data_IF_833384407444
#
_entry.id   IF_833384407444
#
_cell.length_a   1.000
_cell.length_b   1.000
_cell.length_c   1.000
_cell.angle_alpha   90.00
_cell.angle_beta   90.00
_cell.angle_gamma   90.00
#
_symmetry.space_group_name_H-M   'P 1'
#
loop_
_entity.id
_entity.type
_entity.pdbx_description
1 polymer ?
#
# COMPACT_ATOMS: atom_id res chain seq x y z
N UNK A 1 -3.58 64.40 52.68
CA UNK A 1 -3.40 63.48 51.23
C UNK A 1 -2.39 62.35 51.25
N UNK A 2 -3.41 61.34 50.85
CA UNK A 2 -3.33 60.21 50.39
C UNK A 2 -3.17 59.95 48.96
N UNK A 3 -2.42 59.66 48.03
CA UNK A 3 -2.23 59.55 46.69
C UNK A 3 -2.32 57.60 46.43
N UNK A 4 -3.89 57.68 45.75
CA UNK A 4 -3.87 56.70 45.08
C UNK A 4 -2.70 55.88 44.21
N UNK A 5 -2.68 54.80 44.34
CA UNK A 5 -1.81 53.99 43.59
C UNK A 5 -2.99 53.09 42.14
N UNK A 6 -3.04 53.31 41.34
CA UNK A 6 -3.59 52.47 39.90
C UNK A 6 -2.72 51.50 39.71
N UNK A 7 -2.52 50.22 40.04
CA UNK A 7 -2.10 49.37 39.79
C UNK A 7 -2.75 48.76 38.50
N UNK A 8 -1.97 49.04 36.98
CA UNK A 8 -2.52 48.53 36.40
C UNK A 8 -2.52 46.80 36.24
N UNK A 9 -3.23 45.94 36.01
CA UNK A 9 -2.89 44.46 35.42
C UNK A 9 -3.13 44.16 34.18
N UNK A 10 -1.84 44.33 33.75
CA UNK A 10 -2.28 43.76 32.23
C UNK A 10 -2.92 42.03 31.55
N UNK A 11 -3.55 41.87 30.86
CA UNK A 11 -4.47 41.14 30.73
C UNK A 11 -3.44 40.51 29.99
N UNK A 12 -2.65 39.30 30.17
CA UNK A 12 -1.91 38.71 29.01
C UNK A 12 -2.96 37.17 28.24
N UNK A 13 -3.50 37.78 27.39
CA UNK A 13 -3.96 37.01 26.17
C UNK A 13 -3.30 36.07 25.93
N UNK A 14 -3.15 35.12 26.44
CA UNK A 14 -2.03 33.32 25.87
C UNK A 14 -3.28 33.14 24.59
N UNK A 15 -2.54 33.52 22.89
CA UNK A 15 -3.07 32.86 22.14
C UNK A 15 -2.74 31.76 21.81
N UNK A 16 -3.78 30.77 22.51
CA UNK A 16 -3.63 29.13 22.02
C UNK A 16 -3.80 28.60 20.50
N UNK A 17 -2.31 29.08 19.63
CA UNK A 17 -2.81 28.52 17.99
C UNK A 17 -2.90 26.84 18.65
N UNK A 18 -4.24 26.45 18.45
CA UNK A 18 -4.36 24.83 18.23
C UNK A 18 -4.07 24.51 16.89
N UNK A 19 -3.00 24.22 16.77
CA UNK A 19 -2.41 23.75 15.41
C UNK A 19 -3.11 22.59 15.46
N UNK A 20 -4.51 22.39 14.94
CA UNK A 20 -5.36 21.33 14.21
C UNK A 20 -4.64 20.65 13.56
N UNK A 21 -3.65 19.33 13.97
CA UNK A 21 -3.17 18.12 13.35
C UNK A 21 -4.58 17.48 12.76
N UNK A 22 -4.62 18.06 11.54
CA UNK A 22 -5.36 16.83 10.76
C UNK A 22 -4.85 15.44 10.01
N UNK A 23 -5.30 14.89 11.19
CA UNK A 23 -4.72 13.18 11.35
C UNK A 23 -5.47 13.03 9.68
N UNK A 24 -4.39 12.99 8.40
CA UNK A 24 -5.18 12.15 7.80
C UNK A 24 -5.18 10.87 7.89
N UNK A 25 -6.48 10.23 7.68
CA UNK A 25 -6.81 8.90 8.03
C UNK A 25 -6.14 8.31 7.03
N UNK A 26 -4.93 7.62 7.30
CA UNK A 26 -4.46 6.99 6.15
C UNK A 26 -5.32 5.47 6.08
N UNK A 27 -5.92 5.50 4.75
CA UNK A 27 -6.79 5.12 4.04
C UNK A 27 -5.84 3.51 3.86
N UNK A 28 -5.35 2.72 4.94
CA UNK A 28 -4.90 1.67 4.52
C UNK A 28 -5.83 0.71 4.33
N UNK A 29 -5.79 -0.47 3.36
CA UNK A 29 -6.73 -1.21 2.64
C UNK A 29 -7.27 -2.18 3.78
N UNK A 30 -8.25 -2.81 4.16
CA UNK A 30 -9.07 -3.85 5.09
C UNK A 30 -8.57 -5.53 4.63
N UNK A 31 -9.17 -5.42 3.66
CA UNK A 31 -8.88 -6.73 3.29
C UNK A 31 -9.31 -7.20 1.35
N UNK A 32 -7.90 -7.35 1.09
CA UNK A 32 -7.56 -7.65 -0.52
C UNK A 32 -8.80 -8.81 -0.84
N UNK A 33 -8.87 -9.42 -0.14
CA UNK A 33 -9.63 -10.74 -0.71
C UNK A 33 -11.04 -10.22 -1.27
N UNK A 34 -11.69 -9.16 -0.31
CA UNK A 34 -12.65 -8.36 -0.88
C UNK A 34 -12.63 -7.83 -2.62
N UNK A 35 -11.57 -7.35 -2.82
CA UNK A 35 -11.14 -6.91 -3.95
C UNK A 35 -11.04 -7.64 -4.54
N UNK A 36 -10.61 -9.09 -4.43
CA UNK A 36 -10.67 -10.30 -5.66
C UNK A 36 -12.31 -11.06 -6.11
N UNK A 37 -13.11 -10.98 -4.86
CA UNK A 37 -14.35 -11.15 -5.11
C UNK A 37 -15.02 -9.69 -5.92
N UNK A 38 -14.65 -8.59 -5.71
CA UNK A 38 -15.21 -7.30 -6.87
C UNK A 38 -14.50 -7.76 -8.07
N UNK A 39 -13.62 -8.29 -8.12
CA UNK A 39 -13.29 -8.19 -9.50
C UNK A 39 -13.73 -9.08 -10.51
N UNK A 40 -14.50 -10.32 -10.36
CA UNK A 40 -15.07 -11.29 -10.39
C UNK A 40 -16.37 -10.83 -10.85
N UNK A 41 -16.99 -10.11 -9.32
CA UNK A 41 -18.26 -9.88 -9.16
C UNK A 41 -18.91 -8.67 -10.51
N UNK A 42 -17.99 -7.83 -10.44
CA UNK A 42 -18.37 -6.28 -11.08
C UNK A 42 -17.79 -7.11 -12.32
N UNK A 43 -17.26 -8.49 -13.10
CA UNK A 43 -17.06 -8.64 -14.29
C UNK A 43 -16.12 -8.54 -15.05
N UNK A 44 -14.94 -7.80 -14.21
CA UNK A 44 -13.33 -7.48 -14.66
C UNK A 44 -12.67 -8.29 -15.00
N UNK A 45 -12.97 -9.70 -14.75
CA UNK A 45 -12.05 -10.53 -15.18
C UNK A 45 -12.84 -11.34 -16.88
N UNK A 46 -14.04 -10.82 -17.08
CA UNK A 46 -14.65 -10.82 -18.53
C UNK A 46 -13.38 -10.38 -19.64
N UNK A 47 -12.68 -9.17 -19.11
CA UNK A 47 -11.72 -8.73 -20.18
C UNK A 47 -10.05 -8.77 -20.17
N UNK A 48 -10.29 -9.10 -18.59
CA UNK A 48 -8.55 -8.91 -18.30
C UNK A 48 -8.61 -10.44 -17.54
N UNK A 49 -7.21 -10.78 -17.56
CA UNK A 49 -6.59 -12.14 -17.05
C UNK A 49 -5.60 -11.50 -15.57
N UNK A 50 -5.09 -12.11 -14.68
CA UNK A 50 -4.32 -12.30 -13.87
C UNK A 50 -3.72 -13.71 -13.87
N UNK A 51 -2.55 -12.92 -13.96
CA UNK A 51 -1.36 -14.69 -14.28
C UNK A 51 -2.00 -15.57 -14.83
N UNK A 52 -2.66 -15.13 -16.02
CA UNK A 52 -3.14 -16.15 -17.29
C UNK A 52 -4.63 -16.59 -17.06
N UNK A 53 -4.87 -16.19 -15.79
CA UNK A 53 -6.54 -16.93 -15.44
C UNK A 53 -7.47 -15.40 -16.02
N UNK A 54 -8.40 -16.13 -16.61
CA UNK A 54 -9.21 -14.92 -17.40
C UNK A 54 -9.42 -14.87 -18.64
N UNK A 55 -9.99 -13.69 -19.40
CA UNK A 55 -9.98 -13.32 -20.47
C UNK A 55 -8.79 -12.89 -20.82
N UNK A 56 -8.51 -13.16 -21.93
CA UNK A 56 -7.38 -12.68 -23.03
C UNK A 56 -7.80 -11.18 -23.89
N UNK A 57 -9.08 -10.74 -23.48
CA UNK A 57 -9.64 -9.57 -24.52
C UNK A 57 -9.35 -8.31 -23.94
N UNK A 58 -8.78 -8.60 -22.74
CA UNK A 58 -7.86 -7.19 -22.19
C UNK A 58 -6.53 -7.53 -21.52
N UNK A 59 -5.74 -6.71 -21.43
CA UNK A 59 -4.55 -7.28 -20.82
C UNK A 59 -3.99 -7.83 -19.80
N UNK A 60 -3.56 -8.89 -19.08
CA UNK A 60 -3.35 -9.08 -18.42
C UNK A 60 -2.88 -7.91 -17.47
N UNK A 61 -3.57 -8.04 -16.17
CA UNK A 61 -3.36 -6.96 -14.97
C UNK A 61 -2.15 -6.60 -13.86
N UNK A 62 -1.78 -8.29 -14.08
CA UNK A 62 -0.31 -8.14 -13.39
C UNK A 62 1.04 -7.89 -14.02
N UNK A 63 0.88 -7.82 -15.59
CA UNK A 63 2.16 -7.46 -16.15
C UNK A 63 2.45 -5.81 -16.67
N UNK A 64 1.13 -5.22 -16.01
CA UNK A 64 0.63 -3.87 -16.50
C UNK A 64 0.91 -3.01 -14.94
N UNK A 65 1.70 -1.80 -15.56
CA UNK A 65 2.13 -0.99 -14.50
C UNK A 65 0.64 -0.15 -14.08
N UNK A 66 0.07 -0.63 -12.76
CA UNK A 66 -1.35 -0.09 -12.60
C UNK A 66 -1.01 1.48 -11.54
N UNK A 67 0.05 2.01 -11.68
CA UNK A 67 0.00 2.98 -10.74
C UNK A 67 0.75 2.86 -9.69
N UNK A 68 1.37 3.54 -8.52
CA UNK A 68 1.94 3.15 -7.42
C UNK A 68 0.67 3.60 -6.12
N UNK A 69 0.21 3.94 -6.47
CA UNK A 69 -1.45 4.55 -5.42
C UNK A 69 -2.70 4.32 -5.75
N UNK A 70 -3.70 4.30 -5.10
CA UNK A 70 -4.63 4.29 -5.78
C UNK A 70 -5.36 5.64 -6.16
N UNK A 71 -4.87 6.76 -6.37
CA UNK A 71 -4.93 7.65 -7.33
C UNK A 71 -4.25 7.21 -8.34
N UNK A 72 -3.23 7.18 -8.66
CA UNK A 72 -2.09 6.49 -9.75
C UNK A 72 -3.01 5.37 -10.56
N UNK A 73 -4.05 4.27 -9.81
CA UNK A 73 -4.94 3.46 -10.53
C UNK A 73 -5.84 4.42 -10.96
N UNK A 74 -6.61 5.20 -10.49
CA UNK A 74 -7.89 6.36 -11.09
C UNK A 74 -7.51 6.89 -12.03
N UNK A 75 -6.20 7.58 -12.03
CA UNK A 75 -5.79 8.01 -13.05
C UNK A 75 -5.64 6.97 -14.31
N UNK A 76 -5.22 6.03 -14.42
CA UNK A 76 -5.18 4.85 -15.15
C UNK A 76 -6.51 4.48 -15.79
N UNK A 77 -7.60 4.09 -14.87
CA UNK A 77 -8.82 3.64 -15.36
C UNK A 77 -9.60 4.87 -16.35
N UNK A 78 -9.31 6.45 -15.85
CA UNK A 78 -9.93 7.05 -16.01
C UNK A 78 -9.27 6.88 -17.48
N UNK A 79 -8.09 6.76 -17.84
CA UNK A 79 -7.51 7.56 -19.16
C UNK A 79 -7.86 6.42 -20.39
N UNK A 80 -8.20 4.97 -19.83
CA UNK A 80 -8.74 3.77 -20.12
C UNK A 80 -10.24 3.87 -20.14
N UNK A 81 -10.77 4.35 -19.49
CA UNK A 81 -12.55 4.88 -19.07
C UNK A 81 -12.96 4.62 -21.20
N UNK A 82 -12.93 5.59 -22.19
CA UNK A 82 -12.97 5.07 -23.72
C UNK A 82 -13.02 3.58 -23.93
N UNK A 83 -11.41 2.88 -24.13
CA UNK A 83 -11.39 2.04 -24.17
C UNK A 83 -12.41 0.83 -23.44
N UNK A 84 -12.83 0.74 -22.62
CA UNK A 84 -13.12 0.15 -21.94
C UNK A 84 -14.66 0.15 -22.18
N UNK A 85 -15.56 1.15 -22.08
CA UNK A 85 -16.47 1.29 -22.43
C UNK A 85 -17.03 1.15 -24.43
N UNK A 86 -16.23 1.15 -24.97
CA UNK A 86 -16.24 0.28 -26.29
C UNK A 86 -16.46 -1.34 -26.55
N UNK A 87 -15.07 -1.54 -25.28
CA UNK A 87 -15.66 -2.64 -25.40
C UNK A 87 -16.69 -4.04 -24.61
N UNK A 88 -17.06 -2.84 -24.05
CA UNK A 88 -18.15 -3.27 -22.79
C UNK A 88 -19.26 -3.22 -23.73
N UNK A 89 -19.61 -2.25 -24.55
CA UNK A 89 -20.59 -2.01 -25.49
C UNK A 89 -20.55 -3.14 -26.61
N UNK A 90 -19.43 -3.74 -27.21
CA UNK A 90 -18.94 -4.99 -27.81
C UNK A 90 -19.71 -6.07 -26.84
N UNK A 91 -19.32 -6.44 -25.95
CA UNK A 91 -19.89 -7.92 -25.44
C UNK A 91 -20.82 -7.75 -24.82
N UNK A 92 -22.25 -6.51 -24.86
CA UNK A 92 -23.10 -5.97 -23.75
C UNK A 92 -22.91 -6.44 -22.79
N UNK A 93 -21.91 -5.56 -22.10
CA UNK A 93 -21.67 -6.00 -20.59
C UNK A 93 -22.03 -4.53 -20.35
N UNK A 94 -23.14 -4.62 -19.26
CA UNK A 94 -23.67 -3.36 -18.52
C UNK A 94 -22.03 -2.75 -17.42
N UNK A 95 -21.47 -1.35 -17.15
CA UNK A 95 -20.43 -0.90 -16.92
C UNK A 95 -20.91 -1.17 -15.41
N UNK A 96 -19.88 -1.56 -14.46
CA UNK A 96 -20.07 -1.83 -13.36
C UNK A 96 -19.92 -0.92 -12.47
N UNK A 97 -20.81 -0.01 -11.63
CA UNK A 97 -21.39 1.09 -10.34
C UNK A 97 -19.96 0.49 -9.22
N UNK A 98 -19.30 1.75 -8.45
CA UNK A 98 -18.33 1.45 -7.61
C UNK A 98 -18.56 2.35 -6.80
N UNK A 99 -18.32 1.68 -5.39
CA UNK A 99 -18.58 2.72 -4.38
C UNK A 99 -17.30 3.17 -4.19
N UNK A 100 -16.36 4.29 -3.03
CA UNK A 100 -15.58 4.46 -2.65
C UNK A 100 -14.52 3.28 -2.03
N UNK A 101 -15.37 2.22 -1.06
CA UNK A 101 -14.55 1.54 -0.42
C UNK A 101 -14.65 0.20 -1.75
N UNK A 102 -15.54 0.11 -2.39
CA UNK A 102 -15.32 -1.00 -3.58
C UNK A 102 -13.95 -0.71 -4.41
N UNK A 103 -13.86 0.63 -4.54
CA UNK A 103 -13.09 1.38 -5.55
C UNK A 103 -11.51 1.19 -4.74
N UNK A 104 -11.25 1.06 -3.78
CA UNK A 104 -10.44 0.72 -2.57
C UNK A 104 -10.12 -0.76 -2.24
N UNK A 105 -11.10 -1.55 -2.44
CA UNK A 105 -10.43 -3.13 -2.19
C UNK A 105 -10.06 -3.35 -3.71
N UNK A 106 -10.87 -3.13 -4.50
CA UNK A 106 -10.12 -3.52 -5.64
C UNK A 106 -9.09 -2.82 -5.98
N UNK A 107 -8.29 -1.59 -5.49
CA UNK A 107 -7.23 -1.14 -6.01
C UNK A 107 -6.19 -1.82 -5.26
N UNK A 108 -6.25 -2.21 -3.93
CA UNK A 108 -5.89 -2.79 -3.10
C UNK A 108 -5.43 -4.24 -3.36
N UNK A 109 -6.32 -5.52 -3.99
CA UNK A 109 -6.32 -6.42 -4.42
C UNK A 109 -5.47 -6.31 -5.90
N UNK A 110 -5.58 -5.09 -7.09
CA UNK A 110 -4.59 -5.29 -7.65
C UNK A 110 -3.26 -4.87 -7.97
N UNK A 111 -3.12 -4.10 -6.31
CA UNK A 111 -1.87 -3.35 -5.89
C UNK A 111 -0.81 -4.79 -5.36
N UNK A 112 -2.00 -6.03 -4.48
CA UNK A 112 -1.54 -7.03 -4.31
C UNK A 112 -1.05 -8.16 -5.04
N UNK A 113 -1.47 -7.81 -6.55
CA UNK A 113 -1.60 -9.03 -7.57
C UNK A 113 -0.04 -8.39 -8.04
N UNK A 114 0.74 -7.57 -7.93
CA UNK A 114 1.96 -7.45 -8.15
C UNK A 114 3.35 -8.18 -7.30
N UNK A 115 2.52 -8.58 -6.39
CA UNK A 115 3.67 -9.57 -5.03
C UNK A 115 3.89 -10.49 -6.07
N UNK A 116 3.62 -11.28 -6.90
CA UNK A 116 4.52 -12.16 -7.48
C UNK A 116 5.37 -12.16 -7.88
N UNK A 117 6.41 -12.21 -6.81
CA UNK A 117 7.82 -12.56 -7.00
C UNK A 117 8.15 -13.00 -8.42
N UNK A 118 8.50 -12.93 -9.08
CA UNK A 118 8.86 -14.17 -10.40
C UNK A 118 9.58 -15.52 -9.71
N UNK A 119 9.98 -16.85 -10.15
CA UNK A 119 9.95 -17.28 -9.38
C UNK A 119 11.53 -17.75 -9.48
N UNK A 120 12.13 -17.93 -8.23
CA UNK A 120 13.58 -18.21 -8.40
C UNK A 120 14.31 -19.26 -8.82
N UNK A 121 15.66 -19.41 -8.42
CA UNK A 121 16.06 -20.45 -9.40
C UNK A 121 16.54 -21.85 -8.30
N UNK A 122 15.61 -22.96 -8.39
CA UNK A 122 15.77 -23.62 -6.76
C UNK A 122 17.48 -24.24 -7.28
N UNK A 123 18.30 -24.17 -8.32
CA UNK A 123 19.67 -24.62 -8.48
C UNK A 123 20.70 -23.96 -8.23
N UNK A 124 20.32 -22.40 -8.37
CA UNK A 124 21.05 -21.40 -7.48
C UNK A 124 21.16 -20.90 -6.28
N UNK A 125 19.59 -21.24 -5.61
CA UNK A 125 19.33 -21.26 -3.78
C UNK A 125 20.00 -22.60 -3.83
N UNK A 126 20.66 -23.42 -4.37
CA UNK A 126 21.45 -24.93 -3.74
C UNK A 126 22.81 -23.98 -3.54
N UNK A 127 23.50 -23.56 -4.85
CA UNK A 127 24.50 -22.74 -4.21
C UNK A 127 24.37 -21.69 -3.25
N UNK A 128 23.49 -21.02 -2.94
CA UNK A 128 23.60 -19.98 -1.85
C UNK A 128 23.16 -20.14 -0.24
N UNK A 129 22.21 -21.54 -0.66
CA UNK A 129 22.68 -22.24 0.42
C UNK A 129 23.79 -23.20 0.90
N UNK A 130 24.56 -23.69 0.09
CA UNK A 130 25.87 -24.32 0.94
C UNK A 130 27.01 -23.08 0.86
N UNK A 131 27.00 -21.83 -0.02
CA UNK A 131 27.57 -20.70 0.00
C UNK A 131 28.15 -20.06 1.41
N UNK A 132 26.55 -19.79 1.68
CA UNK A 132 26.09 -18.48 2.70
C UNK A 132 25.83 -19.45 3.95
N UNK A 133 26.52 -21.41 3.73
CA UNK A 133 26.83 -21.77 5.28
C UNK A 133 25.46 -22.23 6.22
N UNK A 134 24.39 -22.11 5.34
CA UNK A 134 23.24 -22.60 5.96
C UNK A 134 23.00 -24.21 6.66
N UNK A 135 23.72 -25.07 5.75
CA UNK A 135 24.03 -26.81 5.60
C UNK A 135 24.57 -26.94 7.18
N UNK A 136 25.46 -26.17 7.54
CA UNK A 136 26.04 -26.12 8.84
C UNK A 136 25.66 -26.12 9.68
N UNK A 137 24.36 -25.76 9.95
CA UNK A 137 23.40 -26.04 11.10
C UNK A 137 22.28 -26.80 10.91
N UNK A 138 21.47 -26.24 9.12
CA UNK A 138 19.85 -26.70 8.75
C UNK A 138 20.59 -28.02 8.29
N UNK A 139 20.24 -28.68 8.66
CA UNK A 139 19.95 -30.38 7.82
C UNK A 139 19.59 -30.19 6.52
N UNK A 140 19.78 -30.99 5.53
CA UNK A 140 19.27 -31.22 4.09
C UNK A 140 19.07 -32.69 3.49
N UNK A 141 17.90 -33.07 3.40
CA UNK A 141 18.14 -34.56 2.77
C UNK A 141 19.07 -35.17 3.84
N UNK A 142 19.13 -35.36 4.93
CA UNK A 142 19.54 -35.71 5.69
C UNK A 142 20.99 -35.66 6.16
N UNK A 143 21.68 -34.46 5.95
CA UNK A 143 22.98 -33.97 5.89
C UNK A 143 23.09 -32.75 6.92
N UNK A 144 23.53 -32.56 7.90
CA UNK A 144 23.51 -31.71 9.06
C UNK A 144 23.33 -32.19 10.32
N UNK A 145 23.12 -30.83 11.33
CA UNK A 145 22.83 -31.88 12.67
C UNK A 145 21.54 -31.61 12.53
N UNK A 146 21.26 -32.96 13.31
CA UNK A 146 19.99 -33.42 13.72
C UNK A 146 19.23 -32.44 14.72
N UNK A 147 19.69 -31.96 15.54
CA UNK A 147 19.27 -31.59 16.52
C UNK A 147 18.20 -29.77 16.58
N UNK A 148 18.56 -29.81 14.83
CA UNK A 148 17.96 -28.28 14.48
C UNK A 148 17.20 -29.06 13.44
N UNK A 149 16.07 -27.83 13.32
CA UNK A 149 14.77 -27.32 12.30
C UNK A 149 15.48 -27.65 10.32
N UNK A 150 15.19 -29.11 10.25
CA UNK A 150 15.49 -29.24 8.83
C UNK A 150 14.97 -28.84 7.94
N UNK A 151 15.39 -28.09 6.73
CA UNK A 151 14.70 -27.02 5.53
C UNK A 151 13.30 -28.33 5.14
N UNK A 152 13.69 -29.33 5.28
CA UNK A 152 12.72 -30.46 4.37
C UNK A 152 11.53 -30.59 5.49
N UNK A 153 11.73 -29.95 6.82
CA UNK A 153 10.45 -30.22 7.38
C UNK A 153 9.45 -28.71 7.63
N UNK A 154 9.60 -27.56 6.39
CA UNK A 154 9.30 -26.74 6.26
C UNK A 154 8.31 -27.14 5.79
N UNK A 155 6.81 -26.01 5.65
CA UNK A 155 5.69 -26.07 4.58
C UNK A 155 5.99 -26.11 3.41
N UNK A 156 5.09 -26.56 2.62
CA UNK A 156 5.55 -26.57 1.26
C UNK A 156 4.85 -25.02 0.63
N UNK A 157 4.21 -24.50 1.57
CA UNK A 157 3.47 -23.25 1.07
C UNK A 157 4.81 -22.05 1.89
N UNK A 158 5.70 -21.92 1.99
CA UNK A 158 6.56 -21.53 2.08
C UNK A 158 7.11 -20.18 1.43
N UNK A 159 7.19 -19.16 1.95
CA UNK A 159 7.24 -17.71 1.40
C UNK A 159 8.26 -17.22 2.28
N UNK A 160 8.24 -15.75 1.30
CA UNK A 160 8.97 -15.00 1.85
C UNK A 160 8.61 -14.30 3.56
N UNK A 161 7.26 -14.28 3.47
CA UNK A 161 6.70 -14.32 5.18
C UNK A 161 6.80 -15.16 5.95
N UNK A 162 7.01 -16.19 5.92
CA UNK A 162 7.10 -17.58 6.49
C UNK A 162 8.92 -17.38 6.85
N UNK A 163 9.47 -17.63 5.94
CA UNK A 163 11.03 -17.24 6.43
C UNK A 163 11.51 -16.16 7.16
N UNK A 164 10.79 -15.04 6.81
CA UNK A 164 11.24 -13.89 7.75
C UNK A 164 10.65 -14.03 9.21
N UNK A 165 9.14 -14.68 9.38
CA UNK A 165 8.74 -15.22 10.62
C UNK A 165 10.18 -16.15 11.37
N UNK A 166 10.18 -16.69 10.64
CA UNK A 166 11.12 -18.19 11.43
C UNK A 166 12.34 -16.99 11.74
N UNK A 167 13.06 -16.36 10.76
CA UNK A 167 14.75 -15.48 11.04
C UNK A 167 14.10 -14.67 11.87
N UNK A 168 13.42 -14.09 12.27
CA UNK A 168 12.91 -12.80 13.27
C UNK A 168 13.03 -13.39 14.69
N UNK A 169 12.23 -14.53 14.78
CA UNK A 169 11.97 -15.25 16.12
C UNK A 169 13.38 -16.54 16.44
N UNK A 170 14.19 -16.54 15.73
CA UNK A 170 15.39 -17.64 15.65
C UNK A 170 16.48 -16.63 15.60
N UNK A 171 16.57 -15.58 15.67
CA UNK A 171 17.63 -14.48 14.73
C UNK A 171 18.54 -14.30 16.35
N UNK A 172 18.54 -14.93 17.35
CA UNK A 172 19.61 -14.39 18.45
C UNK A 172 20.47 -15.94 18.44
N UNK A 173 19.26 -16.99 18.68
CA UNK A 173 20.30 -18.21 18.60
C UNK A 173 21.15 -18.60 17.11
N UNK A 174 20.26 -18.21 15.99
CA UNK A 174 21.28 -18.14 15.00
C UNK A 174 22.21 -17.45 15.57
N UNK A 175 22.56 -15.90 15.90
CA UNK A 175 23.93 -15.19 16.00
C UNK A 175 24.75 -15.93 16.78
N UNK A 176 24.44 -16.60 18.46
CA UNK A 176 25.02 -17.01 19.45
C UNK A 176 25.50 -18.30 18.70
N UNK A 177 25.43 -18.84 17.69
CA UNK A 177 25.78 -20.23 17.27
C UNK A 177 26.54 -19.82 16.11
N UNK A 178 26.43 -18.68 15.38
CA UNK A 178 27.48 -18.61 14.18
C UNK A 178 28.56 -17.74 15.20
N UNK A 179 28.59 -17.32 15.86
CA UNK A 179 29.61 -16.93 16.62
C UNK A 179 30.32 -17.81 17.35
N UNK A 180 29.72 -18.84 17.80
CA UNK A 180 30.43 -19.87 18.40
C UNK A 180 31.16 -20.47 17.10
N UNK A 181 31.06 -20.98 16.09
CA UNK A 181 31.53 -21.84 15.06
C UNK A 181 32.24 -20.67 14.46
N UNK A 182 32.59 -18.81 14.82
CA UNK A 182 32.90 -18.11 13.62
C UNK A 182 32.75 -17.79 12.31
N UNK A 183 31.37 -17.77 12.69
CA UNK A 183 30.67 -17.58 11.11
C UNK A 183 29.99 -16.34 11.16
N UNK A 184 30.72 -15.55 10.13
CA UNK A 184 29.66 -14.38 9.95
C UNK A 184 28.57 -14.18 9.45
N UNK A 185 27.23 -13.43 10.25
CA UNK A 185 26.46 -12.98 9.54
C UNK A 185 25.94 -12.73 7.61
N UNK A 186 25.71 -14.15 6.82
CA UNK A 186 25.40 -14.06 5.64
C UNK A 186 24.59 -12.90 4.96
N UNK A 187 25.13 -11.89 4.10
CA UNK A 187 23.98 -11.84 4.08
C UNK A 187 23.23 -11.86 2.09
N UNK A 188 22.22 -11.85 2.08
CA UNK A 188 21.38 -11.57 0.51
C UNK A 188 21.69 -10.56 -0.20
N UNK A 189 21.97 -10.76 -1.63
CA UNK A 189 22.31 -9.60 -2.61
C UNK A 189 21.26 -10.42 -3.67
N UNK A 190 20.71 -9.05 -4.61
CA UNK A 190 19.57 -9.58 -5.07
C UNK A 190 18.74 -10.50 -5.37
N UNK A 191 18.87 -11.60 -6.43
CA UNK A 191 17.41 -12.61 -6.39
C UNK A 191 18.41 -13.82 -5.32
N UNK A 192 19.34 -13.99 -4.42
CA UNK A 192 19.94 -14.66 -3.59
C UNK A 192 18.62 -15.40 -2.50
N UNK A 193 17.46 -14.56 -2.12
CA UNK A 193 16.75 -14.62 -0.96
C UNK A 193 15.71 -15.93 -2.06
N UNK A 194 15.32 -15.18 -3.23
CA UNK A 194 14.43 -15.80 -3.72
C UNK A 194 14.68 -17.27 -4.55
N UNK A 195 15.82 -17.25 -4.80
CA UNK A 195 16.38 -18.33 -5.22
C UNK A 195 16.99 -19.53 -3.85
N UNK A 196 17.08 -18.82 -2.92
CA UNK A 196 17.33 -20.15 -1.69
C UNK A 196 15.83 -20.58 -1.10
N UNK A 197 14.51 -19.64 -1.34
CA UNK A 197 13.20 -19.93 -1.13
C UNK A 197 13.02 -20.91 -2.02
N UNK A 198 12.77 -20.48 -3.40
CA UNK A 198 12.38 -21.90 -4.06
C UNK A 198 13.32 -23.29 -4.37
N UNK A 199 14.28 -22.94 -3.71
CA UNK A 199 15.05 -24.54 -3.58
C UNK A 199 14.71 -24.76 -2.22
N UNK A 200 14.71 -24.13 -1.05
CA UNK A 200 13.73 -24.94 0.11
C UNK A 200 11.89 -25.72 -0.16
N UNK A 201 11.52 -24.76 -1.15
CA UNK A 201 10.24 -24.90 -1.80
C UNK A 201 9.96 -26.43 -2.61
N UNK A 202 11.28 -26.91 -3.37
CA UNK A 202 11.02 -27.54 -4.17
C UNK A 202 11.13 -29.05 -3.57
N UNK A 203 11.89 -29.00 -2.22
CA UNK A 203 12.36 -30.27 -1.40
C UNK A 203 11.63 -29.79 -0.14
N UNK A 204 10.71 -29.34 0.75
CA UNK A 204 10.08 -29.00 1.66
C UNK A 204 8.59 -30.52 1.65
N UNK A 205 8.82 -30.71 2.97
CA UNK A 205 7.33 -32.18 2.97
C UNK A 205 6.71 -31.62 4.05
N UNK A 206 7.16 -30.53 4.83
CA UNK A 206 5.79 -30.73 6.16
C UNK A 206 4.79 -30.06 5.17
N UNK A 207 3.32 -30.19 6.52
CA UNK A 207 2.07 -29.50 6.72
C UNK A 207 1.97 -28.28 5.98
N UNK A 208 1.37 -27.68 5.24
CA UNK A 208 0.81 -26.26 4.81
C UNK A 208 0.62 -25.64 5.86
N UNK A 209 0.88 -24.45 6.32
CA UNK A 209 0.34 -23.34 7.44
C UNK A 209 -0.42 -22.49 6.56
N UNK A 210 -1.91 -22.79 6.72
CA UNK A 210 -3.13 -22.27 6.39
C UNK A 210 -2.83 -20.36 6.29
N UNK A 211 -2.25 -19.94 7.40
CA UNK A 211 -2.31 -18.42 7.82
C UNK A 211 -1.24 -17.68 6.82
N UNK A 212 -0.60 -18.52 6.47
CA UNK A 212 0.30 -17.88 4.65
C UNK A 212 -0.46 -18.13 3.46
N UNK A 213 -1.57 -18.79 3.41
CA UNK A 213 -2.75 -18.51 2.17
C UNK A 213 -3.45 -17.10 2.44
N UNK A 214 -3.92 -16.56 3.51
CA UNK A 214 -4.63 -15.32 3.89
C UNK A 214 -4.04 -13.99 3.11
N UNK A 215 -4.26 -13.27 2.66
CA UNK A 215 -3.87 -11.77 2.72
C UNK A 215 -3.37 -11.42 4.11
N UNK A 216 -2.59 -10.19 4.16
CA UNK A 216 -2.45 -9.61 5.54
C UNK A 216 -3.39 -8.22 4.80
N UNK A 217 -3.52 -8.20 6.95
CA UNK A 217 -4.64 -7.16 7.05
C UNK A 217 -3.86 -6.26 7.48
N UNK A 218 -3.43 -4.76 6.67
CA UNK A 218 -2.40 -3.57 6.42
C UNK A 218 -2.95 -3.20 8.18
N UNK A 219 -4.16 -2.80 8.16
CA UNK A 219 -4.65 -2.23 9.38
C UNK A 219 -4.36 -2.73 10.65
N UNK A 220 -4.08 -4.10 11.01
CA UNK A 220 -3.79 -4.83 11.87
C UNK A 220 -2.24 -4.92 11.79
N UNK A 221 -1.30 -4.57 11.16
CA UNK A 221 -0.36 -4.63 10.64
C UNK A 221 0.00 -3.18 11.61
N UNK A 222 -0.84 -2.55 10.92
CA UNK A 222 -0.15 -0.86 11.98
C UNK A 222 -0.22 -1.18 13.08
N UNK A 223 -1.18 -1.97 13.79
CA UNK A 223 -1.30 -1.92 15.16
C UNK A 223 0.15 -2.93 15.89
N UNK A 224 -0.45 -4.01 15.10
CA UNK A 224 1.33 -4.77 15.45
C UNK A 224 2.76 -4.09 15.81
N UNK A 225 2.52 -3.31 14.18
CA UNK A 225 3.91 -2.31 14.42
C UNK A 225 4.19 -1.53 15.38
N UNK A 226 2.99 -1.04 16.34
CA UNK A 226 2.93 -0.05 17.15
C UNK A 226 2.90 -1.05 19.02
N UNK A 227 2.11 -1.83 18.71
CA UNK A 227 2.64 -2.81 19.72
C UNK A 227 3.21 -3.70 20.29
N UNK A 228 4.16 -4.05 19.65
CA UNK A 228 5.57 -5.06 19.77
C UNK A 228 6.41 -3.79 19.10
N UNK A 229 6.18 -2.52 19.30
CA UNK A 229 7.35 -1.61 19.76
C UNK A 229 8.57 -1.39 18.58
N UNK A 230 7.93 -1.58 17.34
CA UNK A 230 8.40 -1.42 16.26
C UNK A 230 8.79 0.31 15.94
N UNK A 231 7.78 0.86 16.06
CA UNK A 231 7.78 2.39 16.42
C UNK A 231 8.29 3.41 17.25
N UNK A 232 9.01 2.34 18.43
CA UNK A 232 9.83 3.14 19.28
C UNK A 232 11.28 3.55 18.85
N UNK A 233 11.75 2.71 17.06
CA UNK A 233 12.81 3.07 16.88
C UNK A 233 12.69 3.85 15.35
N UNK A 234 11.52 3.19 14.84
CA UNK A 234 11.10 3.44 13.53
C UNK A 234 10.25 4.43 13.30
N UNK A 235 10.08 5.60 12.66
CA UNK A 235 9.42 6.24 11.71
C UNK A 235 8.88 5.70 10.46
N UNK A 236 7.49 6.85 10.08
CA UNK A 236 6.75 6.07 9.22
C UNK A 236 6.86 7.80 8.28
N UNK A 237 7.58 8.04 7.06
CA UNK A 237 7.42 9.38 6.92
C UNK A 237 7.59 10.80 8.23
N UNK A 238 8.33 10.43 8.65
CA UNK A 238 8.39 11.42 9.75
C UNK A 238 7.70 11.28 11.08
N UNK A 239 6.99 10.76 10.73
CA UNK A 239 6.18 10.53 12.21
C UNK A 239 6.76 9.06 13.14
N UNK A 240 6.72 9.57 13.98
CA UNK A 240 7.48 8.42 15.32
C UNK A 240 9.15 8.46 15.69
N UNK A 241 9.38 7.65 15.97
CA UNK A 241 11.14 7.69 16.37
C UNK A 241 11.90 7.67 15.42
N UNK A 242 13.13 8.82 15.56
CA UNK A 242 14.52 8.47 14.62
C UNK A 242 15.61 7.41 15.13
N UNK A 243 15.55 6.83 16.00
CA UNK A 243 16.33 5.61 16.45
C UNK A 243 16.44 4.72 14.94
N UNK A 244 15.66 4.60 14.54
CA UNK A 244 15.90 3.40 13.32
C UNK A 244 15.30 4.54 11.66
N UNK A 245 15.63 3.93 10.75
CA UNK A 245 15.38 4.65 8.99
C UNK A 245 13.82 4.58 9.64
N UNK A 246 13.63 5.43 8.91
CA UNK A 246 12.24 5.99 8.34
C UNK A 246 11.92 5.19 7.13
N UNK A 247 10.80 4.21 7.72
CA UNK A 247 10.23 3.16 6.83
C UNK A 247 9.42 3.60 5.87
N UNK A 248 8.69 4.59 5.46
CA UNK A 248 7.50 5.34 4.83
C UNK A 248 8.60 6.00 3.72
N UNK A 249 9.89 6.56 4.02
CA UNK A 249 10.53 6.81 3.39
C UNK A 249 11.54 5.82 2.37
N UNK A 250 12.13 4.65 3.74
CA UNK A 250 12.52 3.47 2.49
C UNK A 250 11.72 2.44 1.68
N UNK A 251 10.10 2.26 1.90
CA UNK A 251 9.12 2.09 1.58
C UNK A 251 9.40 1.97 0.00
N UNK A 252 9.51 3.24 -0.65
CA UNK A 252 10.00 3.68 -1.57
C UNK A 252 11.07 2.76 -2.54
N UNK A 253 11.77 2.22 -1.75
CA UNK A 253 13.28 1.58 -2.01
C UNK A 253 12.82 0.13 -2.23
N UNK A 254 11.79 -0.60 -1.78
CA UNK A 254 11.11 -2.00 -1.50
C UNK A 254 10.21 -1.95 -2.26
N UNK A 255 10.04 -1.21 -3.12
CA UNK A 255 8.82 -1.35 -4.27
C UNK A 255 8.31 -2.80 -4.83
N UNK A 256 9.05 -3.50 -5.23
CA UNK A 256 9.19 -4.65 -5.80
C UNK A 256 8.75 -5.75 -5.47
N UNK A 257 9.38 -5.81 -3.91
CA UNK A 257 8.64 -7.47 -3.73
C UNK A 257 8.78 -7.81 -2.21
N UNK A 258 7.84 -8.69 -1.59
CA UNK A 258 7.90 -9.40 -0.30
C UNK A 258 9.22 -9.80 0.06
N UNK A 259 9.90 -10.25 -1.22
CA UNK A 259 11.26 -11.14 -1.03
C UNK A 259 12.56 -9.71 -0.41
N UNK A 260 12.17 -8.73 -0.85
CA UNK A 260 13.01 -7.67 -0.76
C UNK A 260 12.58 -7.10 0.69
N UNK A 261 11.73 -6.96 1.00
CA UNK A 261 11.37 -6.96 2.76
C UNK A 261 11.79 -7.88 3.60
N UNK A 262 12.11 -9.07 3.17
CA UNK A 262 12.48 -10.69 4.11
C UNK A 262 14.31 -10.48 3.73
N UNK A 263 14.58 -9.90 3.01
CA UNK A 263 15.97 -9.60 2.38
C UNK A 263 16.66 -8.45 3.37
N UNK A 264 15.84 -7.36 3.08
CA UNK A 264 16.66 -6.08 4.17
C UNK A 264 16.70 -6.36 5.37
N UNK A 265 15.19 -7.32 6.04
CA UNK A 265 15.20 -7.35 7.40
C UNK A 265 16.14 -8.64 7.76
N UNK A 266 16.55 -9.46 6.58
CA UNK A 266 17.73 -10.07 7.19
C UNK A 266 18.87 -9.75 7.43
N UNK A 267 19.33 -8.82 5.99
CA UNK A 267 20.39 -8.28 5.99
C UNK A 267 20.79 -6.95 6.83
N UNK A 268 19.51 -6.28 7.77
CA UNK A 268 19.73 -5.44 8.65
C UNK A 268 19.45 -6.09 10.08
N UNK A 269 18.96 -7.19 10.37
CA UNK A 269 18.61 -8.42 11.36
C UNK A 269 19.74 -8.09 12.35
N UNK A 270 20.66 -8.25 12.27
CA UNK A 270 21.79 -8.62 13.79
C UNK A 270 21.66 -6.77 14.27
N UNK A 271 21.99 -5.52 13.19
CA UNK A 271 21.83 -4.02 13.90
C UNK A 271 21.04 -3.94 14.78
N UNK A 272 19.51 -4.44 14.08
CA UNK A 272 17.81 -4.22 14.66
C UNK A 272 18.35 -4.68 16.04
N UNK A 273 18.87 -6.21 16.21
CA UNK A 273 18.99 -6.77 17.25
C UNK A 273 19.75 -6.12 17.94
N UNK A 274 21.19 -5.33 18.08
CA UNK A 274 21.90 -4.96 18.96
C UNK A 274 21.96 -3.68 19.22
N UNK A 275 20.60 -3.11 18.30
CA UNK A 275 20.12 -1.20 18.96
C UNK A 275 19.32 -2.03 19.99
N UNK A 276 18.05 -3.10 19.65
CA UNK A 276 17.34 -3.71 20.77
C UNK A 276 17.67 -3.74 22.34
N UNK A 277 18.88 -4.60 22.09
CA UNK A 277 19.71 -5.27 23.08
C UNK A 277 19.84 -3.95 24.06
N UNK A 278 20.89 -2.68 23.35
CA UNK A 278 21.13 -2.05 23.58
C UNK A 278 20.12 -0.97 24.31
N UNK A 279 19.12 -0.83 24.38
CA UNK A 279 17.53 -0.23 24.71
C UNK A 279 16.93 -0.77 25.26
N UNK A 280 16.98 -2.11 25.97
CA UNK A 280 16.88 -3.29 27.00
C UNK A 280 15.26 -3.56 26.92
N UNK A 281 15.27 -3.48 25.15
CA UNK A 281 13.75 -3.55 24.46
C UNK A 281 14.12 -5.09 24.22
N UNK A 282 12.86 -5.81 24.95
CA UNK A 282 12.93 -7.11 24.50
C UNK A 282 12.57 -7.72 23.03
N UNK A 283 13.22 -8.87 22.19
CA UNK A 283 12.29 -9.49 21.16
C UNK A 283 11.23 -9.74 20.93
N UNK A 284 10.02 -8.79 20.51
CA UNK A 284 8.71 -9.56 20.72
C UNK A 284 8.96 -10.73 19.19
N UNK A 285 8.58 -12.13 19.56
CA UNK A 285 8.23 -12.71 18.78
C UNK A 285 6.70 -12.29 17.95
N UNK A 286 7.02 -12.89 16.74
CA UNK A 286 5.21 -12.65 15.84
C UNK A 286 5.04 -14.02 15.83
N UNK A 287 3.54 -14.19 15.84
CA UNK A 287 2.58 -15.34 15.21
C UNK A 287 2.83 -15.38 13.97
N UNK A 288 2.22 -16.33 13.01
CA UNK A 288 2.47 -16.55 11.35
C UNK A 288 1.34 -14.84 10.78
N UNK A 289 -0.39 -14.85 11.91
CA UNK A 289 -0.72 -13.93 11.66
C UNK A 289 -0.22 -12.50 11.58
N UNK A 290 0.43 -12.26 12.74
CA UNK A 290 1.28 -10.81 13.15
C UNK A 290 1.77 -10.79 12.07
N UNK A 291 2.89 -11.63 11.74
CA UNK A 291 3.92 -11.56 10.44
C UNK A 291 3.22 -11.29 9.40
N UNK A 292 2.09 -11.91 9.12
CA UNK A 292 1.74 -11.17 7.29
C UNK A 292 0.92 -10.19 7.45
N UNK A 293 0.62 -10.00 8.71
CA UNK A 293 -0.32 -8.46 9.25
C UNK A 293 0.79 -7.38 8.63
N UNK A 294 1.44 -7.34 9.34
CA UNK A 294 2.64 -6.37 9.68
C UNK A 294 3.39 -6.57 8.25
N UNK A 295 3.65 -7.88 7.17
CA UNK A 295 4.30 -7.62 6.02
C UNK A 295 3.48 -6.59 5.47
N UNK A 296 2.02 -6.82 5.07
CA UNK A 296 1.04 -6.27 4.54
C UNK A 296 1.03 -4.91 5.08
N UNK A 297 1.12 -4.11 6.18
CA UNK A 297 1.33 -2.97 6.38
C UNK A 297 2.40 -2.37 5.98
N UNK A 298 3.82 -2.71 6.00
CA UNK A 298 4.79 -2.48 5.48
C UNK A 298 5.34 -2.30 3.83
N UNK A 299 4.34 -3.27 3.64
CA UNK A 299 4.05 -3.39 1.82
C UNK A 299 3.13 -2.63 1.98
N UNK A 300 2.04 -1.92 2.13
CA UNK A 300 0.99 -0.59 1.05
C UNK A 300 2.00 1.16 2.07
N UNK A 301 2.65 0.55 2.96
CA UNK A 301 3.42 2.16 3.03
C UNK A 301 3.52 3.12 1.99
N UNK A 302 3.93 2.49 0.97
CA UNK A 302 4.04 3.38 -0.64
C UNK A 302 2.53 3.81 -1.10
N UNK A 303 1.60 2.82 -0.89
CA UNK A 303 0.45 2.85 -1.04
C UNK A 303 -0.13 3.74 -1.13
N UNK A 304 -0.25 4.53 0.03
CA UNK A 304 -0.48 6.10 0.19
C UNK A 304 -0.18 7.04 -0.71
N UNK A 305 -1.22 8.25 -1.37
CA UNK A 305 -1.17 9.17 -2.23
C UNK A 305 -0.19 10.32 -1.21
N UNK A 306 0.17 10.92 -1.84
CA UNK A 306 0.89 12.37 -1.41
C UNK A 306 0.01 13.24 -1.57
N UNK A 307 -0.48 14.09 -0.65
CA UNK A 307 -1.00 15.47 -1.04
C UNK A 307 -1.02 16.00 -2.21
N UNK A 308 -2.32 16.47 -2.45
CA UNK A 308 -2.41 17.20 -3.85
C UNK A 308 -2.25 18.81 -3.55
N UNK A 309 -1.92 19.47 -4.95
CA UNK A 309 -2.09 20.75 -4.68
C UNK A 309 -3.34 21.54 -5.20
N UNK A 310 -3.92 22.25 -4.45
CA UNK A 310 -5.44 22.47 -4.76
C UNK A 310 -5.32 23.74 -5.51
N UNK A 311 -3.84 24.03 -5.47
CA UNK A 311 -3.96 25.74 -6.74
C UNK A 311 -3.70 24.82 -8.25
N UNK A 312 -2.61 23.70 -8.39
CA UNK A 312 -2.76 23.27 -9.58
C UNK A 312 -3.54 21.99 -9.89
N UNK A 313 -4.68 21.91 -9.15
CA UNK A 313 -6.21 21.12 -9.33
C UNK A 313 -6.85 22.33 -10.03
N UNK A 314 -6.93 23.53 -9.70
CA UNK A 314 -7.58 24.76 -10.13
C UNK A 314 -7.50 24.94 -11.68
N UNK A 315 -6.10 24.62 -12.09
CA UNK A 315 -5.43 24.98 -13.06
C UNK A 315 -5.82 23.98 -14.22
N UNK A 316 -5.85 22.71 -13.55
CA UNK A 316 -6.25 21.29 -14.56
C UNK A 316 -7.22 21.18 -15.04
N UNK A 317 -8.47 21.69 -13.65
CA UNK A 317 -9.97 21.36 -13.87
C UNK A 317 -10.41 22.75 -14.71
N UNK A 318 -9.42 23.55 -14.91
CA UNK A 318 -9.90 24.75 -16.56
C UNK A 318 -9.14 24.41 -17.82
N UNK A 319 -7.98 23.88 -17.53
CA UNK A 319 -7.13 23.34 -18.97
C UNK A 319 -7.98 21.94 -19.38
N UNK A 320 -8.52 21.11 -18.80
CA UNK A 320 -8.97 19.83 -18.86
C UNK A 320 -10.07 19.99 -19.44
N UNK A 321 -11.06 21.27 -19.22
CA UNK A 321 -11.96 21.73 -19.47
C UNK A 321 -13.23 21.12 -18.99
N UNK A 322 -13.05 20.70 -17.63
CA UNK A 322 -14.21 19.82 -16.90
C UNK A 322 -14.97 21.45 -16.49
N UNK A 323 -14.32 22.64 -15.75
CA UNK A 323 -15.27 23.37 -15.25
C UNK A 323 -16.58 24.09 -16.64
N UNK A 324 -15.88 24.09 -17.95
CA UNK A 324 -17.52 24.05 -19.27
C UNK A 324 -18.85 23.55 -18.61
N UNK A 325 -18.33 22.04 -17.86
CA UNK A 325 -19.76 21.43 -17.62
C UNK A 325 -19.81 21.79 -16.06
N UNK A 326 -18.71 21.68 -15.18
CA UNK A 326 -18.67 21.69 -14.23
C UNK A 326 -18.74 23.12 -13.45
N UNK A 327 -18.53 24.41 -14.16
CA UNK A 327 -18.51 25.80 -13.74
C UNK A 327 -19.42 26.64 -12.69
N UNK A 328 -18.73 27.91 -12.01
CA UNK A 328 -19.37 27.94 -11.29
C UNK A 328 -20.84 28.87 -11.96
N UNK A 329 -20.68 29.18 -12.57
CA UNK A 329 -21.42 29.90 -13.69
C UNK A 329 -23.25 29.46 -13.96
N UNK A 330 -24.16 29.50 -12.79
CA UNK A 330 -25.14 28.64 -12.63
C UNK A 330 -26.28 29.56 -14.16
N UNK A 331 -25.60 30.14 -15.00
CA UNK A 331 -26.48 30.65 -16.13
C UNK A 331 -26.11 29.74 -17.32
N UNK A 332 -25.37 28.78 -17.72
CA UNK A 332 -24.63 28.28 -18.90
C UNK A 332 -25.20 26.93 -18.79
N UNK A 333 -25.51 26.34 -17.38
CA UNK A 333 -25.38 25.02 -17.39
C UNK A 333 -26.61 24.37 -16.71
N UNK A 334 -27.79 24.03 -17.33
CA UNK A 334 -28.05 22.81 -17.01
C UNK A 334 -27.66 21.56 -16.92
N UNK A 335 -26.20 21.74 -16.73
CA UNK A 335 -25.74 20.48 -16.32
C UNK A 335 -24.73 21.13 -15.11
N UNK A 336 -24.85 20.10 -14.40
CA UNK A 336 -24.21 19.16 -12.35
C UNK A 336 -23.29 20.89 -12.20
N UNK A 337 -23.78 21.18 -11.56
CA UNK A 337 -22.82 21.99 -10.10
C UNK A 337 -21.85 21.19 -9.86
N UNK A 338 -20.92 21.31 -9.62
CA UNK A 338 -19.96 20.08 -8.06
C UNK A 338 -20.86 20.94 -6.96
N UNK A 339 -21.32 20.04 -6.63
CA UNK A 339 -21.63 20.83 -4.94
C UNK A 339 -20.55 20.44 -3.94
N UNK A 340 -19.77 21.29 -3.85
CA UNK A 340 -18.64 20.81 -3.33
C UNK A 340 -19.04 21.02 -1.29
N UNK A 341 -20.41 20.53 -1.01
CA UNK A 341 -20.57 20.96 0.26
C UNK A 341 -20.94 19.11 0.47
N UNK A 342 -21.44 18.11 -0.34
CA UNK A 342 -21.48 17.25 -0.22
C UNK A 342 -20.34 16.27 -0.92
N UNK A 343 -19.42 16.68 -0.96
CA UNK A 343 -18.19 16.10 -0.87
C UNK A 343 -17.08 16.62 0.06
N UNK A 344 -17.39 17.36 1.26
CA UNK A 344 -16.83 18.18 2.33
C UNK A 344 -16.56 16.97 3.22
N UNK A 345 -17.27 15.63 3.11
CA UNK A 345 -16.83 14.86 4.30
C UNK A 345 -16.99 13.05 3.62
N UNK A 346 -16.85 13.28 2.27
CA UNK A 346 -16.02 11.96 1.43
C UNK A 346 -14.47 12.00 1.49
N UNK A 347 -14.47 10.40 1.26
CA UNK A 347 -12.91 10.53 1.10
C UNK A 347 -12.48 10.68 -0.34
N UNK A 348 -11.39 10.59 -0.86
CA UNK A 348 -11.05 10.65 -2.14
C UNK A 348 -11.15 9.75 -2.55
N UNK A 349 -10.88 8.17 -2.30
CA UNK A 349 -11.64 7.12 -3.01
C UNK A 349 -13.12 7.65 -3.44
N UNK A 350 -14.19 7.74 -2.39
CA UNK A 350 -15.61 7.98 -2.77
C UNK A 350 -15.31 9.25 -4.00
N UNK A 351 -15.09 10.02 -3.79
CA UNK A 351 -15.00 11.34 -4.98
C UNK A 351 -13.85 10.39 -6.70
N UNK A 352 -13.73 9.64 -6.17
CA UNK A 352 -13.01 8.76 -7.32
C UNK A 352 -14.06 7.81 -8.18
N UNK A 353 -14.59 7.05 -7.29
CA UNK A 353 -16.03 6.44 -8.01
C UNK A 353 -16.78 6.98 -8.10
N UNK A 354 -17.19 8.11 -7.75
CA UNK A 354 -18.19 9.26 -8.47
C UNK A 354 -18.15 9.56 -10.02
N UNK A 355 -16.37 9.97 -9.87
CA UNK A 355 -15.82 10.19 -11.07
C UNK A 355 -16.02 8.56 -12.20
N UNK A 356 -15.65 7.76 -12.17
CA UNK A 356 -16.09 6.89 -12.62
C UNK A 356 -17.08 6.10 -13.11
N UNK A 357 -18.35 6.54 -11.93
CA UNK A 357 -19.40 6.11 -11.80
C UNK A 357 -20.12 6.85 -13.34
N UNK A 358 -19.73 8.30 -12.97
CA UNK A 358 -20.58 9.09 -13.97
C UNK A 358 -19.63 9.60 -15.22
N UNK A 359 -18.52 8.39 -15.60
CA UNK A 359 -17.68 8.86 -16.91
C UNK A 359 -18.30 8.70 -18.00
N UNK A 360 -19.95 7.63 -17.80
CA UNK A 360 -20.32 7.28 -19.34
C UNK A 360 -21.08 8.34 -20.13
N UNK A 361 -21.84 9.80 -18.72
CA UNK A 361 -22.90 10.77 -18.54
C UNK A 361 -21.02 11.74 -19.50
N UNK A 362 -20.25 11.69 -19.06
CA UNK A 362 -19.21 12.99 -19.18
C UNK A 362 -18.28 12.25 -20.84
N UNK A 363 -18.43 11.13 -20.99
CA UNK A 363 -17.84 11.20 -22.50
C UNK A 363 -18.98 11.30 -23.34
N UNK A 364 -20.41 11.11 -22.92
CA UNK A 364 -21.94 11.52 -23.74
C UNK A 364 -21.56 13.18 -24.34
N UNK A 365 -21.32 13.90 -23.06
CA UNK A 365 -21.75 15.44 -23.20
C UNK A 365 -19.80 15.60 -23.80
N UNK A 366 -18.91 15.57 -23.58
CA UNK A 366 -17.72 15.45 -24.43
C UNK A 366 -17.69 15.24 -25.63
N UNK A 367 -18.52 14.32 -26.14
CA UNK A 367 -18.86 13.96 -27.25
C UNK A 367 -19.27 15.37 -28.38
N UNK A 368 -20.99 15.50 -27.50
CA UNK A 368 -21.84 16.44 -27.89
C UNK A 368 -20.81 17.45 -28.43
N UNK A 369 -20.42 18.20 -27.55
CA UNK A 369 -19.05 19.07 -27.51
C UNK A 369 -18.17 19.28 -28.01
N UNK A 370 -18.13 18.21 -28.98
CA UNK A 370 -16.61 18.18 -29.57
C UNK A 370 -15.50 18.31 -28.51
N UNK A 371 -15.24 17.68 -27.39
CA UNK A 371 -14.16 17.94 -26.70
C UNK A 371 -13.46 17.01 -26.72
N UNK A 372 -12.16 16.81 -26.63
CA UNK A 372 -11.28 15.29 -26.44
C UNK A 372 -11.64 14.47 -25.30
N UNK A 373 -11.35 13.35 -24.90
CA UNK A 373 -11.46 13.16 -23.42
C UNK A 373 -9.91 13.51 -22.76
N UNK A 374 -10.09 13.91 -21.20
CA UNK A 374 -8.64 14.64 -20.94
C UNK A 374 -8.37 13.54 -20.54
N UNK A 375 -6.90 13.60 -20.67
CA UNK A 375 -5.78 12.32 -19.99
C UNK A 375 -5.32 13.14 -18.65
N UNK A 376 -5.54 12.18 -17.62
CA UNK A 376 -4.62 12.72 -16.35
C UNK A 376 -3.14 12.03 -16.05
N UNK A 377 -2.93 12.83 -15.82
CA UNK A 377 -1.23 12.21 -15.04
C UNK A 377 -1.41 11.79 -13.53
N UNK A 378 -0.38 11.07 -13.58
CA UNK A 378 0.24 10.27 -12.32
C UNK A 378 -0.23 11.11 -10.88
N UNK A 379 0.24 12.76 -10.87
CA UNK A 379 -0.43 13.09 -9.96
C UNK A 379 -1.14 14.48 -10.32
N UNK A 380 -1.74 14.33 -11.34
CA UNK A 380 -2.64 15.26 -11.44
C UNK A 380 -4.12 14.99 -11.17
N UNK A 381 -4.19 13.78 -10.93
CA UNK A 381 -5.14 13.12 -10.46
C UNK A 381 -5.32 13.77 -8.56
N UNK A 382 -4.44 13.36 -8.00
CA UNK A 382 -4.12 13.97 -6.64
C UNK A 382 -4.50 15.51 -6.63
N UNK A 383 -4.37 16.12 -7.70
CA UNK A 383 -4.34 17.73 -7.54
C UNK A 383 -5.90 17.92 -7.74
N UNK A 384 -6.43 17.17 -8.59
CA UNK A 384 -7.91 17.41 -8.94
C UNK A 384 -9.03 16.88 -7.88
N UNK A 385 -8.56 16.15 -6.71
CA UNK A 385 -9.19 15.71 -6.08
C UNK A 385 -9.01 16.88 -4.69
N UNK A 386 -7.86 17.14 -4.72
CA UNK A 386 -7.67 18.00 -3.70
C UNK A 386 -8.41 19.38 -3.63
N UNK A 387 -8.39 19.73 -4.78
CA UNK A 387 -9.30 20.99 -5.84
C UNK A 387 -10.69 20.78 -5.24
N UNK A 388 -11.03 19.62 -5.74
CA UNK A 388 -12.52 19.43 -5.57
C UNK A 388 -13.07 19.06 -4.43
N UNK A 389 -12.22 18.57 -3.28
CA UNK A 389 -12.59 18.08 -2.24
C UNK A 389 -12.83 19.76 -1.32
N UNK A 390 -11.75 20.46 -1.54
CA UNK A 390 -11.63 21.84 -1.02
C UNK A 390 -12.60 22.30 -0.61
N UNK A 391 -12.93 23.19 0.42
CA UNK A 391 -13.71 24.28 0.71
C UNK A 391 -13.68 25.39 0.09
N UNK A 392 -14.65 25.67 -0.56
CA UNK A 392 -14.76 26.62 -1.95
C UNK A 392 -15.16 28.32 -0.87
N UNK A 393 -13.92 29.47 -1.16
CA UNK A 393 -13.97 30.38 -0.38
C UNK A 393 -16.11 31.07 -0.79
N UNK A 394 -16.58 31.30 -0.14
CA UNK A 394 -17.87 31.90 -0.54
C UNK A 394 -19.50 31.54 -0.68
N UNK A 395 -19.22 29.89 -0.36
CA UNK A 395 -20.23 28.81 -0.27
C UNK A 395 -21.11 29.18 1.12
N UNK A 396 -21.91 30.12 1.71
CA UNK A 396 -22.91 30.01 2.60
C UNK A 396 -23.97 29.14 2.38
N UNK A 397 -23.88 27.98 3.40
CA UNK A 397 -24.62 26.98 3.42
C UNK A 397 -26.27 27.44 3.73
N UNK A 398 -27.46 27.48 2.75
CA UNK A 398 -28.43 27.94 2.77
C UNK A 398 -29.49 27.22 3.07
N UNK A 399 -28.54 26.10 3.58
CA UNK A 399 -29.57 24.93 4.51
C UNK A 399 -30.25 24.90 5.52
N UNK A 400 -30.71 26.19 6.37
CA UNK A 400 -31.23 26.81 7.33
C UNK A 400 -32.43 27.48 7.20
N UNK A 401 -33.79 27.18 6.33
CA UNK A 401 -34.94 27.37 6.38
C UNK A 401 -36.07 26.36 6.07
#
# INVERSE_FOLDING_TARGET
MERNRITKRGMVIILLFLSGSFAFADILPEDPTRGEQLFVNKGCVKCHDVNGEGSKFGPDLVKKDLGETPLDLAARLWNHTPSMILGMEGTRMIKPVLTGQEFNDLSVYLYFLRFSDGRGNPVRGKSVFTEKGCYLCHPFAGKGRQDELGFSEFPRNISPIFLSKGIWNHSLDMIARMAQIGMKWPKFRETEMMDLLEYIKVNAKGADDPAFFKPGNPKEGKQIFNTRGCDKCHSIRGEGAEGGVDLGKEAHTFRTSLTEIASSMWNKGPTILAKMAQAQSGIPKLTSKETVDLFAYLYFLPFTDEPGSIMNGKILFSEMRCAECHGQDRKRSNLLYIDHSKYQAASKTDLVASIWNHSLEIMKAAKEEQLPWPLIGKREIADLVEYILAPQPGYRNTSNF
#
